data_IF_217753109440
#
_entry.id   IF_217753109440
#
_cell.length_a   1.000
_cell.length_b   1.000
_cell.length_c   1.000
_cell.angle_alpha   90.00
_cell.angle_beta   90.00
_cell.angle_gamma   90.00
#
_symmetry.space_group_name_H-M   'P 1'
#
loop_
_entity.id
_entity.type
_entity.pdbx_description
1 polymer ?
#
# COMPACT_ATOMS: atom_id res chain seq x y z
N UNK A 1 9.01 39.89 2.03
CA UNK A 1 8.88 38.94 3.00
C UNK A 1 8.63 38.11 2.27
N UNK A 2 9.56 36.87 2.38
CA UNK A 2 9.64 35.54 1.43
C UNK A 2 8.25 34.71 2.13
N UNK A 3 7.49 34.69 1.47
CA UNK A 3 6.14 33.65 1.72
C UNK A 3 7.50 31.92 1.39
N UNK A 4 7.12 31.60 2.24
CA UNK A 4 7.95 29.88 2.67
C UNK A 4 6.78 29.45 2.51
N UNK A 5 6.33 28.57 0.93
CA UNK A 5 5.37 28.09 0.94
C UNK A 5 5.89 26.42 0.53
N UNK A 6 5.35 25.52 1.06
CA UNK A 6 5.65 24.22 1.28
C UNK A 6 6.21 23.49 0.31
N UNK A 7 5.18 24.13 -0.85
CA UNK A 7 5.57 23.34 -2.04
C UNK A 7 6.68 23.47 -2.91
N UNK A 8 7.19 24.55 -2.19
CA UNK A 8 9.05 24.51 -2.81
C UNK A 8 10.04 23.90 -2.48
N UNK A 9 9.11 22.76 -1.30
CA UNK A 9 9.97 21.88 -0.94
C UNK A 9 10.04 20.44 -1.46
N UNK A 10 9.25 20.51 -2.56
CA UNK A 10 8.81 19.27 -3.69
C UNK A 10 9.60 19.40 -4.46
N UNK A 11 9.78 17.74 -4.78
CA UNK A 11 10.62 17.16 -6.33
C UNK A 11 9.32 17.82 -7.36
N UNK A 12 10.33 17.97 -8.44
CA UNK A 12 9.67 18.76 -9.60
C UNK A 12 9.85 18.17 -10.93
N UNK A 13 9.12 17.09 -11.79
CA UNK A 13 9.42 16.44 -12.88
C UNK A 13 8.53 17.17 -13.73
N UNK A 14 9.57 17.53 -15.09
CA UNK A 14 8.65 18.05 -16.25
C UNK A 14 8.27 16.85 -17.42
N UNK A 15 7.17 16.56 -17.69
CA UNK A 15 6.56 15.41 -17.95
C UNK A 15 6.13 15.79 -19.75
N UNK A 16 6.35 15.42 -21.19
CA UNK A 16 6.32 15.84 -22.34
C UNK A 16 5.08 14.73 -22.40
N UNK A 17 3.70 15.55 -22.42
CA UNK A 17 2.48 14.90 -23.15
C UNK A 17 2.49 14.46 -24.45
N UNK A 18 1.98 13.61 -25.06
CA UNK A 18 1.61 13.28 -26.43
C UNK A 18 0.19 14.01 -26.46
N UNK A 19 0.04 14.31 -27.80
CA UNK A 19 -1.11 15.37 -28.24
C UNK A 19 -2.44 14.67 -27.77
N UNK A 20 -3.43 15.95 -26.83
CA UNK A 20 -4.48 15.74 -26.67
C UNK A 20 -4.64 15.40 -25.38
N UNK A 21 -3.28 14.69 -24.98
CA UNK A 21 -3.67 14.06 -23.46
C UNK A 21 -3.76 15.15 -21.96
N UNK A 22 -3.13 16.26 -22.78
CA UNK A 22 -3.20 17.04 -21.62
C UNK A 22 -4.54 18.01 -21.22
N UNK A 23 -5.27 18.28 -22.15
CA UNK A 23 -6.71 18.52 -22.69
C UNK A 23 -7.96 17.61 -21.33
N UNK A 24 -7.27 16.37 -22.05
CA UNK A 24 -8.33 15.20 -21.47
C UNK A 24 -7.72 15.23 -19.98
N UNK A 25 -6.52 15.66 -19.37
CA UNK A 25 -6.29 15.64 -17.77
C UNK A 25 -6.79 16.70 -17.26
N UNK A 26 -7.09 17.74 -17.89
CA UNK A 26 -7.76 19.29 -17.69
C UNK A 26 -9.38 19.26 -17.69
N UNK A 27 -10.06 18.35 -18.28
CA UNK A 27 -11.10 18.11 -18.18
C UNK A 27 -11.26 17.33 -17.17
N UNK A 28 -11.03 16.11 -16.83
CA UNK A 28 -10.72 15.45 -15.66
C UNK A 28 -10.34 15.96 -13.85
N UNK A 29 -9.55 17.27 -14.25
CA UNK A 29 -9.15 17.40 -13.14
C UNK A 29 -10.72 18.88 -12.83
N UNK A 30 -11.54 19.48 -13.39
CA UNK A 30 -12.73 20.15 -13.74
C UNK A 30 -13.78 19.06 -13.08
N UNK A 31 -13.94 17.90 -13.62
CA UNK A 31 -15.00 17.40 -13.35
C UNK A 31 -14.78 17.09 -11.63
N UNK A 32 -13.42 16.87 -11.18
CA UNK A 32 -13.21 16.47 -10.19
C UNK A 32 -12.81 17.28 -9.27
N UNK A 33 -13.22 18.50 -9.67
CA UNK A 33 -13.01 20.16 -8.06
C UNK A 33 -11.66 20.12 -8.31
N UNK A 34 -10.44 19.92 -8.88
CA UNK A 34 -9.10 19.58 -8.78
C UNK A 34 -7.83 20.39 -9.42
N UNK A 35 -6.72 21.16 -8.77
CA UNK A 35 -6.33 21.64 -10.05
C UNK A 35 -5.22 20.08 -10.88
N UNK A 36 -5.13 20.89 -11.93
CA UNK A 36 -4.62 19.72 -13.11
C UNK A 36 -3.56 19.35 -12.39
N UNK A 37 -2.62 19.67 -11.39
CA UNK A 37 -1.61 19.53 -11.06
C UNK A 37 -1.95 18.45 -9.46
N UNK A 38 -3.06 18.74 -9.10
CA UNK A 38 -3.68 17.67 -7.96
C UNK A 38 -4.33 16.17 -8.79
N UNK A 39 -4.91 16.62 -9.79
CA UNK A 39 -5.68 15.10 -10.20
C UNK A 39 -4.41 14.70 -11.07
N UNK A 40 -3.40 14.73 -11.21
CA UNK A 40 -2.04 14.45 -11.82
C UNK A 40 -1.39 13.35 -10.82
N UNK A 41 -1.06 14.27 -9.41
CA UNK A 41 -0.83 13.69 -8.10
C UNK A 41 -1.68 12.58 -8.38
N UNK A 42 -3.05 12.83 -7.68
CA UNK A 42 -3.86 11.78 -7.17
C UNK A 42 -4.05 10.37 -8.51
N UNK A 43 -3.97 10.66 -9.75
CA UNK A 43 -4.07 9.48 -10.68
C UNK A 43 -2.26 8.54 -10.48
N UNK A 44 -1.41 9.11 -10.37
CA UNK A 44 0.00 8.49 -9.58
C UNK A 44 -0.47 8.08 -8.30
N UNK A 45 -0.93 8.49 -7.62
CA UNK A 45 -0.71 7.62 -6.24
C UNK A 45 -1.41 6.94 -6.30
N UNK A 46 -2.92 6.47 -7.23
CA UNK A 46 -3.59 5.45 -7.65
C UNK A 46 -2.62 4.15 -8.27
N UNK A 47 -2.02 4.87 -9.51
CA UNK A 47 -0.97 3.41 -9.83
C UNK A 47 0.05 3.12 -9.59
N UNK A 48 0.63 4.13 -8.16
CA UNK A 48 1.64 3.67 -7.16
C UNK A 48 1.20 4.57 -6.21
N UNK A 49 0.33 3.25 -5.15
CA UNK A 49 0.53 3.73 -4.19
C UNK A 49 1.67 3.47 -3.09
N UNK A 50 1.51 4.25 -1.81
CA UNK A 50 2.31 4.38 -1.00
C UNK A 50 2.25 3.16 -0.22
N UNK A 51 3.81 2.29 -0.30
CA UNK A 51 3.33 0.68 0.63
C UNK A 51 2.78 0.78 1.92
N UNK A 52 1.46 0.42 2.30
CA UNK A 52 0.80 0.44 3.49
C UNK A 52 1.61 -0.34 4.77
N UNK A 53 2.98 -0.85 4.65
CA UNK A 53 3.35 -1.19 4.99
C UNK A 53 4.05 -0.52 6.13
N UNK A 54 4.38 0.59 6.07
CA UNK A 54 5.04 2.20 7.41
C UNK A 54 3.71 1.28 8.79
N UNK A 55 1.98 1.90 8.12
CA UNK A 55 1.32 1.99 8.82
C UNK A 55 0.82 0.47 9.66
N UNK A 56 0.96 -0.33 8.96
CA UNK A 56 1.00 -1.66 9.49
C UNK A 56 1.81 -2.07 10.40
N UNK A 57 3.29 -2.09 10.07
CA UNK A 57 4.47 -2.25 11.21
C UNK A 57 4.26 -1.26 12.24
N UNK A 58 4.04 0.36 11.90
CA UNK A 58 3.53 0.78 13.44
C UNK A 58 2.34 0.62 13.92
N UNK A 59 1.34 -0.03 13.75
CA UNK A 59 0.64 -0.50 14.74
C UNK A 59 0.41 -1.60 14.91
N UNK A 60 1.82 -2.51 14.35
CA UNK A 60 2.34 -3.76 15.39
C UNK A 60 3.26 -3.36 16.50
N UNK A 61 4.23 -2.72 16.00
CA UNK A 61 5.21 -2.07 16.73
C UNK A 61 4.57 -1.68 18.21
N UNK A 62 3.24 -0.27 17.94
CA UNK A 62 2.58 0.37 18.76
C UNK A 62 1.67 -1.10 20.07
N UNK A 63 1.12 -2.42 18.79
CA UNK A 63 0.84 -2.94 19.68
C UNK A 63 1.71 -3.87 20.36
N UNK A 64 2.75 -4.62 20.29
CA UNK A 64 3.93 -4.99 21.01
C UNK A 64 4.27 -4.77 21.85
N UNK A 65 4.79 -2.93 22.01
CA UNK A 65 4.95 -2.62 23.30
C UNK A 65 4.04 -2.81 24.25
N UNK A 66 2.68 -2.03 23.83
CA UNK A 66 1.83 -1.57 24.81
C UNK A 66 1.04 -2.94 25.12
N UNK A 67 0.90 -3.94 24.91
CA UNK A 67 0.33 -5.37 25.08
C UNK A 67 1.36 -6.18 25.40
N UNK A 68 2.62 -6.59 24.78
CA UNK A 68 3.23 -7.46 25.13
C UNK A 68 4.75 -7.04 25.49
N UNK A 69 4.95 -5.50 25.90
CA UNK A 69 6.41 -5.37 26.97
C UNK A 69 7.64 -5.98 25.70
N UNK A 70 7.32 -6.12 24.27
CA UNK A 70 8.40 -6.48 23.49
C UNK A 70 8.97 -5.26 22.85
N UNK A 71 9.61 -4.79 23.13
CA UNK A 71 10.49 -2.96 22.04
C UNK A 71 11.10 -4.00 21.04
N UNK A 72 10.67 -3.61 19.47
CA UNK A 72 11.04 -4.08 18.19
C UNK A 72 12.12 -3.03 17.93
N UNK A 73 13.09 -3.23 17.22
CA UNK A 73 14.11 -2.67 17.04
C UNK A 73 14.04 -1.95 16.00
N UNK A 74 13.90 -0.65 15.34
CA UNK A 74 14.30 0.19 14.53
C UNK A 74 14.96 -1.21 13.08
N UNK A 75 16.02 -1.68 13.93
CA UNK A 75 16.75 -2.74 12.13
C UNK A 75 15.85 -3.76 11.92
N UNK A 76 14.99 -4.52 13.03
CA UNK A 76 14.24 -5.49 12.78
C UNK A 76 13.10 -4.79 12.12
N UNK A 77 12.18 -3.42 12.46
CA UNK A 77 11.03 -2.55 11.63
C UNK A 77 11.98 -2.75 9.84
N UNK A 78 12.96 -1.96 10.12
CA UNK A 78 13.36 -2.19 8.57
C UNK A 78 13.83 -3.11 7.76
N UNK A 79 14.18 -4.23 8.54
CA UNK A 79 13.85 -5.52 7.95
C UNK A 79 12.77 -6.27 7.35
N UNK A 80 11.80 -5.86 8.57
CA UNK A 80 10.37 -6.75 7.98
C UNK A 80 9.69 -5.69 7.01
N UNK A 81 9.39 -4.17 6.85
CA UNK A 81 9.27 -3.51 5.67
C UNK A 81 10.16 -4.53 4.59
N UNK A 82 11.38 -4.26 4.72
CA UNK A 82 12.23 -4.61 2.92
C UNK A 82 11.46 -6.02 2.92
N UNK A 83 10.95 -7.00 3.58
CA UNK A 83 10.48 -8.08 3.19
C UNK A 83 9.22 -7.89 2.64
N UNK A 84 8.37 -7.30 3.41
CA UNK A 84 6.74 -7.25 3.27
C UNK A 84 7.01 -6.17 1.13
N UNK A 85 7.86 -5.31 0.88
CA UNK A 85 8.27 -4.82 0.01
C UNK A 85 8.40 -5.70 -0.93
N UNK A 86 9.43 -6.52 -0.79
CA UNK A 86 9.87 -7.73 -1.79
C UNK A 86 8.43 -7.65 -1.94
N UNK A 87 7.78 -9.15 -0.85
CA UNK A 87 6.84 -9.49 -0.85
C UNK A 87 5.53 -8.82 -1.93
N UNK A 88 5.16 -7.75 -1.77
CA UNK A 88 4.23 -6.47 -2.72
C UNK A 88 4.51 -6.71 -3.94
N UNK A 89 6.10 -6.53 -4.23
CA UNK A 89 6.85 -6.25 -5.85
C UNK A 89 6.55 -7.96 -6.46
N UNK A 90 6.52 -8.82 -5.65
CA UNK A 90 6.57 -10.12 -6.06
C UNK A 90 4.93 -10.41 -6.30
N UNK A 91 4.01 -10.20 -5.45
CA UNK A 91 2.83 -10.29 -6.15
C UNK A 91 2.26 -9.43 -6.99
N UNK A 92 2.31 -7.97 -7.04
CA UNK A 92 2.00 -7.32 -8.49
C UNK A 92 2.90 -6.72 -9.57
N UNK A 93 4.12 -7.64 -9.42
CA UNK A 93 5.13 -7.09 -10.35
C UNK A 93 4.78 -7.72 -11.80
N UNK A 94 3.89 -8.38 -12.20
CA UNK A 94 3.44 -9.01 -13.36
C UNK A 94 1.71 -9.78 -13.02
N UNK A 95 0.68 -9.55 -13.35
CA UNK A 95 -0.49 -9.96 -12.85
C UNK A 95 -0.49 -11.30 -13.58
N UNK A 96 0.05 -10.97 -14.79
CA UNK A 96 -1.18 -12.15 -15.66
C UNK A 96 0.13 -12.98 -15.51
N UNK A 97 1.29 -12.93 -15.16
CA UNK A 97 2.38 -14.68 -15.41
C UNK A 97 1.86 -15.26 -13.74
N UNK A 98 1.43 -14.48 -12.60
CA UNK A 98 1.39 -15.49 -11.35
C UNK A 98 -0.17 -15.55 -11.04
N UNK A 99 -1.13 -15.40 -11.82
CA UNK A 99 -1.99 -16.32 -11.03
C UNK A 99 -2.20 -18.25 -11.98
N UNK A 100 -1.36 -18.74 -12.95
CA UNK A 100 -1.11 -19.61 -12.75
C UNK A 100 -0.16 -20.20 -12.02
N UNK A 101 1.02 -19.49 -11.60
CA UNK A 101 1.56 -20.35 -10.56
C UNK A 101 0.96 -20.28 -9.21
N UNK A 102 0.33 -19.18 -8.75
CA UNK A 102 -0.50 -19.08 -7.46
C UNK A 102 -1.28 -20.65 -7.65
N UNK A 103 -2.52 -20.81 -8.64
CA UNK A 103 -2.92 -21.85 -8.69
C UNK A 103 -2.02 -23.44 -9.07
N UNK A 104 -0.69 -23.17 -9.08
CA UNK A 104 -0.19 -24.37 -9.37
C UNK A 104 0.72 -24.80 -8.08
N UNK A 105 0.97 -23.76 -7.42
CA UNK A 105 1.45 -23.98 -6.06
C UNK A 105 0.54 -24.22 -4.53
N UNK A 106 -0.88 -24.10 -4.69
CA UNK A 106 -2.03 -24.20 -4.02
C UNK A 106 -2.51 -25.98 -3.65
N UNK A 107 -1.56 -26.01 -2.52
CA UNK A 107 -1.82 -27.78 -2.73
C UNK A 107 -3.23 -27.93 -2.65
N UNK A 108 -3.72 -28.79 -3.16
CA UNK A 108 -5.12 -29.34 -3.53
C UNK A 108 -6.20 -29.57 -1.92
N UNK A 109 -5.38 -29.85 -0.70
CA UNK A 109 -5.92 -29.56 0.13
C UNK A 109 -5.51 -28.54 1.33
N UNK A 110 -5.52 -27.61 0.83
CA UNK A 110 -5.86 -25.78 1.62
C UNK A 110 -6.61 -26.21 2.79
N UNK A 111 -6.15 -26.64 4.03
CA UNK A 111 -6.94 -26.20 5.58
C UNK A 111 -8.62 -26.18 5.21
N UNK A 112 -8.96 -26.90 5.52
CA UNK A 112 -10.90 -26.33 5.43
C UNK A 112 -11.40 -25.21 5.93
N UNK A 113 -11.61 -24.32 5.38
CA UNK A 113 -11.90 -22.82 5.55
C UNK A 113 -12.76 -23.13 6.81
N UNK A 114 -13.77 -24.13 7.06
CA UNK A 114 -14.63 -24.23 7.85
C UNK A 114 -13.88 -24.95 9.29
N UNK A 115 -12.99 -25.82 8.95
CA UNK A 115 -12.29 -26.09 10.91
C UNK A 115 -11.38 -24.66 10.87
N UNK A 116 -11.05 -23.53 10.06
CA UNK A 116 -10.52 -22.57 10.98
C UNK A 116 -11.78 -21.81 11.17
N UNK A 117 -12.55 -21.96 10.92
CA UNK A 117 -13.58 -20.87 11.45
C UNK A 117 -14.23 -21.45 12.80
N UNK A 118 -14.51 -22.84 12.87
CA UNK A 118 -15.07 -23.51 13.70
C UNK A 118 -13.76 -23.33 15.00
N UNK A 119 -12.55 -23.21 15.11
CA UNK A 119 -11.90 -23.35 16.15
C UNK A 119 -12.05 -21.44 16.36
N UNK A 120 -11.95 -20.77 15.68
CA UNK A 120 -11.97 -18.73 15.83
C UNK A 120 -13.32 -19.00 17.03
N UNK A 121 -14.83 -19.49 16.66
CA UNK A 121 -16.02 -19.33 16.77
C UNK A 121 -16.27 -19.83 18.30
N UNK A 122 -15.25 -20.90 18.71
CA UNK A 122 -14.93 -21.75 19.84
C UNK A 122 -14.43 -20.90 21.11
N UNK A 123 -13.81 -19.64 20.73
CA UNK A 123 -12.81 -19.20 22.21
C UNK A 123 -14.32 -18.34 23.06
N UNK A 124 -14.24 -18.60 24.26
CA UNK A 124 -15.05 -17.98 25.02
C UNK A 124 -15.21 -16.21 25.17
N UNK A 125 -16.48 -15.85 25.29
CA UNK A 125 -16.27 -14.40 25.20
C UNK A 125 -15.78 -14.00 26.80
N UNK A 126 -14.97 -13.14 26.81
CA UNK A 126 -14.41 -12.98 28.47
C UNK A 126 -15.71 -11.78 29.01
N UNK A 127 -16.10 -12.57 29.79
CA UNK A 127 -17.04 -11.56 30.46
C UNK A 127 -15.95 -10.79 31.71
#
# INVERSE_FOLDING_TARGET
MVQDSSSRKQDQYIVRFPDGLRDRIKKAAADNNRSMNAEIVDTLEYGYPEPQISSTIEMVDYLAGEFLGLEVSEEEIAALEAKIRHFHDMVLGSPELHLSKLKASLPENSTDVEEFKRKVSGLPSKD
#
